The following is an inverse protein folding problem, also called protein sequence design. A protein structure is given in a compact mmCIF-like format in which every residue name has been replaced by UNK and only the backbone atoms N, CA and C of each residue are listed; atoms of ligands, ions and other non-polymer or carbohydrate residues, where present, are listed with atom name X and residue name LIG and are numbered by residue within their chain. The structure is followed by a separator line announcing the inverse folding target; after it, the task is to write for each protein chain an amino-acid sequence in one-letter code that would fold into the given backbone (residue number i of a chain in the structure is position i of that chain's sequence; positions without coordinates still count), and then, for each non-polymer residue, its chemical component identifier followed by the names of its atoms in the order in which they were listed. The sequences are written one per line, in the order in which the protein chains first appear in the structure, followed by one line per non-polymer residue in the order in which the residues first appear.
data_IF_927704820502
#
_entry.id   IF_927704820502
#
_cell.length_a   1.000
_cell.length_b   1.000
_cell.length_c   1.000
_cell.angle_alpha   90.00
_cell.angle_beta   90.00
_cell.angle_gamma   90.00
#
_symmetry.space_group_name_H-M   'P 1'
#
loop_
_entity.id
_entity.type
_entity.pdbx_description
1 polymer ?
#
# COMPACT_ATOMS: atom_id res chain seq x y z
N UNK A 1 -22.65 -7.43 70.58
CA UNK A 1 -21.89 -6.09 70.67
C UNK A 1 -20.45 -5.70 69.79
N UNK A 2 -20.76 -5.63 68.72
CA UNK A 2 -19.90 -4.37 67.99
C UNK A 2 -19.64 -4.45 66.71
N UNK A 3 -20.11 -3.30 65.86
CA UNK A 3 -20.66 -3.24 64.40
C UNK A 3 -19.62 -2.47 63.55
N UNK A 4 -18.80 -3.03 63.22
CA UNK A 4 -18.20 -2.27 61.95
C UNK A 4 -18.38 -2.31 60.67
N UNK A 5 -19.45 -1.68 59.89
CA UNK A 5 -19.32 -1.27 58.62
C UNK A 5 -18.70 -0.35 58.09
N UNK A 6 -17.76 -0.85 56.66
CA UNK A 6 -16.93 0.18 55.83
C UNK A 6 -16.33 -0.71 54.69
N UNK A 7 -16.67 -0.27 53.36
CA UNK A 7 -16.50 0.41 52.42
C UNK A 7 -15.81 -0.75 51.14
N UNK A 8 -16.41 -0.80 49.85
CA UNK A 8 -16.77 -0.27 48.83
C UNK A 8 -15.32 0.12 48.39
N UNK A 9 -14.90 -0.85 47.40
CA UNK A 9 -14.43 -0.74 46.31
C UNK A 9 -14.16 -1.50 45.18
N UNK A 10 -15.43 -1.56 44.38
CA UNK A 10 -15.51 -2.13 43.25
C UNK A 10 -14.74 -1.60 42.21
N UNK A 11 -13.06 -2.78 41.80
CA UNK A 11 -12.54 -2.29 40.95
C UNK A 11 -12.23 -2.46 39.51
N UNK A 12 -13.82 -2.07 38.84
CA UNK A 12 -13.64 -2.78 37.60
C UNK A 12 -12.44 -1.81 36.86
N UNK A 13 -11.51 -2.89 36.58
CA UNK A 13 -10.59 -2.82 35.11
C UNK A 13 -11.35 -3.18 33.67
N UNK A 14 -11.65 -1.64 33.43
CA UNK A 14 -11.77 -1.75 31.80
C UNK A 14 -10.13 -1.81 31.44
N UNK A 15 -10.35 -2.89 30.74
CA UNK A 15 -9.17 -2.96 29.82
C UNK A 15 -9.52 -2.67 28.34
N UNK A 16 -9.24 -1.12 28.52
CA UNK A 16 -9.86 -0.71 27.17
C UNK A 16 -8.16 -1.07 26.22
N UNK A 17 -8.64 -2.24 25.12
CA UNK A 17 -7.60 -2.25 24.59
C UNK A 17 -7.95 -1.43 23.40
N UNK A 18 -7.27 -0.52 22.97
CA UNK A 18 -7.76 0.40 21.62
C UNK A 18 -6.64 -0.13 21.14
N UNK A 19 -7.53 -0.45 19.70
CA UNK A 19 -7.64 -0.99 18.59
C UNK A 19 -6.93 0.55 18.09
N UNK A 20 -5.42 0.80 18.51
CA UNK A 20 -4.31 2.30 17.74
C UNK A 20 -4.93 2.08 16.16
N UNK A 21 -5.67 2.89 15.37
CA UNK A 21 -5.79 3.01 13.49
C UNK A 21 -4.58 3.90 13.68
N UNK A 22 -3.50 3.29 13.54
CA UNK A 22 -2.73 3.85 13.19
C UNK A 22 -2.65 3.88 11.50
N UNK A 23 -3.00 5.56 11.58
CA UNK A 23 -3.15 6.14 10.15
C UNK A 23 -1.92 5.93 9.92
N UNK A 24 -2.01 5.52 8.57
CA UNK A 24 -1.14 4.99 7.59
C UNK A 24 0.02 6.37 7.41
N UNK A 25 1.52 6.34 7.94
CA UNK A 25 1.96 7.56 7.68
C UNK A 25 2.43 8.18 6.39
N UNK A 26 2.63 9.09 6.36
CA UNK A 26 2.80 10.00 5.30
C UNK A 26 4.17 9.20 4.57
N UNK A 27 4.86 9.03 5.22
CA UNK A 27 6.25 8.16 4.98
C UNK A 27 6.43 6.93 4.84
N UNK A 28 5.21 6.07 4.31
CA UNK A 28 5.22 5.08 4.33
C UNK A 28 5.82 4.80 2.41
N UNK A 29 6.33 3.61 2.24
CA UNK A 29 7.07 3.45 1.38
C UNK A 29 5.94 3.19 -0.17
N UNK A 30 5.80 3.45 -0.97
CA UNK A 30 5.20 3.43 -2.37
C UNK A 30 4.99 1.68 -2.37
N UNK A 31 3.75 1.60 -2.61
CA UNK A 31 3.41 -0.25 -2.87
C UNK A 31 4.60 -0.51 -4.22
N UNK A 32 4.78 -1.65 -4.51
CA UNK A 32 5.81 -2.20 -5.19
C UNK A 32 4.18 -2.77 -6.74
N UNK A 33 4.54 -3.21 -7.53
CA UNK A 33 3.81 -3.24 -8.81
C UNK A 33 3.01 -4.55 -8.11
N UNK A 34 3.63 -5.76 -7.50
CA UNK A 34 2.78 -7.04 -7.22
C UNK A 34 2.35 -6.51 -5.95
N UNK A 35 1.85 -5.68 -5.18
CA UNK A 35 0.65 -4.91 -4.31
C UNK A 35 0.06 -4.02 -4.83
N UNK A 36 0.21 -3.39 -6.01
CA UNK A 36 -0.58 -2.54 -6.64
C UNK A 36 -1.44 -2.71 -7.78
N UNK A 37 -1.12 -3.25 -8.60
CA UNK A 37 -1.90 -4.16 -9.43
C UNK A 37 -2.77 -5.17 -8.81
N UNK A 38 -4.30 -4.90 -9.70
CA UNK A 38 -5.22 -5.57 -9.33
C UNK A 38 -6.62 -6.30 -10.15
N UNK A 39 -6.43 -7.17 -9.98
CA UNK A 39 -7.66 -7.97 -11.48
C UNK A 39 -8.27 -8.94 -10.48
N UNK A 40 -9.48 -8.87 -11.06
CA UNK A 40 -10.58 -10.45 -9.94
C UNK A 40 -10.05 -11.32 -10.35
N UNK A 41 -9.92 -12.39 -9.17
CA UNK A 41 -9.15 -14.28 -9.68
C UNK A 41 -8.11 -14.31 -10.13
N UNK A 42 -7.10 -13.08 -9.99
CA UNK A 42 -5.80 -13.37 -10.58
C UNK A 42 -4.99 -13.32 -9.10
N UNK A 43 -4.18 -14.70 -9.22
CA UNK A 43 -3.29 -14.75 -7.48
C UNK A 43 -1.87 -14.13 -8.23
N UNK A 44 -0.83 -13.65 -7.12
CA UNK A 44 0.16 -13.44 -6.98
C UNK A 44 1.14 -13.78 -8.43
N UNK A 45 1.06 -15.18 -8.21
CA UNK A 45 2.08 -16.01 -9.49
C UNK A 45 1.51 -15.39 -10.99
N UNK A 46 0.15 -14.99 -10.89
CA UNK A 46 -0.39 -15.06 -12.10
C UNK A 46 0.06 -13.52 -12.83
N UNK A 47 -0.24 -12.51 -11.45
CA UNK A 47 0.10 -11.16 -11.68
C UNK A 47 1.82 -11.08 -12.04
N UNK A 48 2.76 -11.70 -11.27
CA UNK A 48 4.06 -11.88 -11.52
C UNK A 48 4.47 -12.18 -12.87
N UNK A 49 3.57 -13.17 -13.50
CA UNK A 49 3.82 -13.61 -15.06
C UNK A 49 3.27 -12.59 -15.92
N UNK A 50 2.48 -11.73 -15.57
CA UNK A 50 1.85 -10.61 -16.50
C UNK A 50 2.60 -9.69 -16.63
N UNK A 51 3.29 -9.23 -15.45
CA UNK A 51 4.40 -8.00 -15.03
C UNK A 51 5.46 -8.62 -16.31
N UNK A 52 5.77 -9.57 -15.91
CA UNK A 52 7.38 -10.04 -16.89
C UNK A 52 7.17 -10.13 -18.22
N UNK A 53 5.99 -10.77 -18.66
CA UNK A 53 5.24 -10.73 -20.47
C UNK A 53 4.67 -9.08 -20.52
N UNK A 54 4.94 -8.28 -19.82
CA UNK A 54 4.61 -6.63 -20.37
C UNK A 54 6.18 -6.22 -20.36
N UNK A 55 7.07 -6.69 -19.96
CA UNK A 55 8.20 -6.26 -19.52
C UNK A 55 8.44 -4.90 -18.68
N UNK A 56 7.47 -5.13 -17.64
CA UNK A 56 7.25 -4.12 -16.69
C UNK A 56 8.47 -4.00 -15.44
N UNK A 57 9.16 -2.76 -15.90
CA UNK A 57 10.16 -2.11 -14.92
C UNK A 57 9.50 -1.67 -13.61
N UNK A 58 9.61 -2.21 -12.38
CA UNK A 58 8.95 -1.40 -11.11
C UNK A 58 10.53 -0.68 -10.02
N UNK A 59 10.75 0.39 -11.23
CA UNK A 59 11.71 0.99 -11.09
C UNK A 59 11.36 2.67 -11.58
N UNK A 60 11.25 3.56 -10.95
CA UNK A 60 11.32 4.81 -11.92
C UNK A 60 12.84 5.42 -12.37
N UNK A 61 13.66 4.90 -11.99
CA UNK A 61 15.26 5.39 -12.12
C UNK A 61 15.59 4.50 -13.49
N UNK A 62 14.95 3.61 -13.85
CA UNK A 62 14.95 2.33 -15.00
C UNK A 62 14.27 2.60 -16.46
N UNK A 63 13.16 3.92 -15.99
CA UNK A 63 12.53 3.78 -17.29
C UNK A 63 12.19 5.23 -17.96
N UNK A 64 11.69 5.55 -18.70
CA UNK A 64 11.13 6.75 -19.20
C UNK A 64 9.39 7.07 -19.43
N UNK A 65 9.12 7.91 -19.54
CA UNK A 65 8.02 8.39 -19.75
C UNK A 65 6.81 7.28 -20.73
N UNK A 66 7.86 7.05 -21.83
CA UNK A 66 7.14 6.08 -22.88
C UNK A 66 7.20 4.78 -22.86
N UNK A 67 8.08 4.87 -21.78
CA UNK A 67 8.38 2.95 -20.96
C UNK A 67 7.19 2.56 -20.21
N UNK A 68 6.98 3.59 -19.26
CA UNK A 68 5.97 3.63 -18.05
C UNK A 68 4.36 3.65 -19.01
N UNK A 69 4.48 4.28 -19.83
CA UNK A 69 3.33 4.49 -20.68
C UNK A 69 2.87 3.14 -20.93
N UNK A 70 3.71 2.08 -22.34
CA UNK A 70 3.84 1.13 -22.49
C UNK A 70 3.56 0.22 -21.35
N UNK A 71 4.35 0.01 -20.82
CA UNK A 71 4.02 -0.79 -20.00
C UNK A 71 2.56 -1.09 -19.18
N UNK A 72 2.28 0.14 -18.41
CA UNK A 72 0.95 -0.02 -17.69
C UNK A 72 0.00 -0.05 -18.93
N UNK A 73 -0.07 0.43 -20.09
CA UNK A 73 -1.05 -0.45 -20.74
C UNK A 73 -0.88 -1.76 -20.87
N UNK A 74 0.05 -2.41 -21.51
CA UNK A 74 -0.13 -3.74 -21.42
C UNK A 74 -0.87 -3.97 -20.06
N UNK A 75 -0.51 -3.71 -19.02
CA UNK A 75 -0.88 -4.08 -17.38
C UNK A 75 -3.09 -4.12 -18.12
N UNK A 76 -3.00 -2.94 -18.50
CA UNK A 76 -4.60 -2.45 -18.06
C UNK A 76 -4.99 -3.32 -19.08
N UNK A 77 -4.66 -3.49 -20.51
CA UNK A 77 -5.02 -4.42 -21.65
C UNK A 77 -4.84 -6.13 -21.32
N UNK A 78 -4.61 -6.64 -19.89
CA UNK A 78 -4.82 -8.05 -19.66
C UNK A 78 -5.61 -7.83 -18.72
N UNK A 79 -6.42 -6.92 -18.19
CA UNK A 79 -7.53 -6.20 -17.55
C UNK A 79 -7.13 -5.75 -15.65
N UNK A 80 -5.82 -5.84 -15.88
CA UNK A 80 -5.41 -5.25 -14.22
C UNK A 80 -5.69 -3.78 -13.96
N UNK A 81 -6.09 -3.19 -12.83
CA UNK A 81 -6.40 -2.34 -12.48
C UNK A 81 -5.70 -1.47 -11.76
N UNK A 82 -4.90 -0.30 -11.21
CA UNK A 82 -4.24 0.40 -9.90
C UNK A 82 -5.00 1.34 -9.59
N UNK A 83 -4.18 2.00 -8.38
CA UNK A 83 -4.72 2.79 -7.48
C UNK A 83 -3.36 3.42 -6.99
N UNK A 84 -3.85 4.92 -7.95
CA UNK A 84 -2.68 6.35 -7.92
C UNK A 84 -2.45 6.87 -6.58
N UNK A 85 -4.18 7.22 -5.68
CA UNK A 85 -3.58 7.19 -4.37
C UNK A 85 -2.52 7.08 -3.52
N UNK A 86 -1.69 5.95 -3.54
CA UNK A 86 -0.83 5.89 -2.32
C UNK A 86 0.92 6.55 -2.68
N UNK A 87 0.28 7.03 -4.59
CA UNK A 87 2.26 7.14 -5.03
C UNK A 87 1.92 8.85 -4.98
N UNK A 88 2.82 9.82 -4.10
CA UNK A 88 3.15 11.06 -3.91
C UNK A 88 4.72 11.49 -3.93
N UNK A 89 4.64 12.42 -4.00
CA UNK A 89 5.97 13.24 -4.14
C UNK A 89 6.54 13.24 -2.94
N UNK A 90 6.12 12.50 -1.89
CA UNK A 90 6.69 12.81 -0.26
C UNK A 90 6.94 11.02 -0.11
N UNK A 91 6.39 10.16 -0.65
CA UNK A 91 7.15 8.28 -1.17
C UNK A 91 7.76 8.55 -1.86
N UNK A 92 7.76 8.69 -3.58
CA UNK A 92 8.50 8.65 -4.83
C UNK A 92 10.13 9.16 -4.63
N UNK A 93 10.76 8.31 -4.03
CA UNK A 93 12.07 9.02 -3.61
C UNK A 93 13.10 7.85 -3.84
N UNK A 94 14.34 7.87 -4.59
CA UNK A 94 15.35 6.88 -4.55
C UNK A 94 14.84 5.63 -5.62
N UNK A 95 15.21 4.54 -5.21
CA UNK A 95 14.87 3.60 -6.01
C UNK A 95 13.08 3.03 -5.83
N UNK A 96 12.17 4.24 -6.52
CA UNK A 96 11.02 3.96 -5.89
C UNK A 96 10.07 3.25 -7.08
N UNK A 97 9.13 2.48 -7.15
CA UNK A 97 8.60 1.91 -7.97
C UNK A 97 8.48 2.57 -8.86
N UNK A 98 7.49 1.85 -10.57
CA UNK A 98 7.31 2.69 -11.82
C UNK A 98 6.50 3.91 -11.38
N UNK A 99 5.19 3.50 -10.50
CA UNK A 99 4.33 4.14 -10.20
C UNK A 99 4.47 5.51 -10.27
N UNK A 100 5.70 5.74 -9.04
CA UNK A 100 6.15 7.08 -8.74
C UNK A 100 6.17 7.59 -9.90
N UNK A 101 6.69 7.29 -11.25
CA UNK A 101 6.42 7.92 -12.85
C UNK A 101 5.42 9.16 -12.75
N UNK A 102 4.24 9.23 -12.40
CA UNK A 102 3.25 9.92 -12.18
C UNK A 102 3.49 11.37 -11.98
N UNK A 103 4.46 11.32 -10.40
CA UNK A 103 4.79 12.50 -9.26
C UNK A 103 6.16 13.19 -10.45
N UNK A 104 6.98 12.38 -10.95
CA UNK A 104 8.03 13.02 -11.46
C UNK A 104 8.52 12.91 -12.56
N UNK A 105 7.77 12.25 -13.56
CA UNK A 105 7.67 13.00 -15.04
C UNK A 105 6.65 13.31 -15.57
N UNK A 106 6.64 14.77 -15.82
CA UNK A 106 5.87 15.68 -16.36
C UNK A 106 6.22 15.53 -17.81
#
# INVERSE_FOLDING_TARGET
MKKVLVSLTAITSLILSGCVVMAPSYHQPPPSADQAWKKSGATLETLRADLQSCNYIDNVSQINKTKFEKQTQCMKNKGYTISTKPYNAHNCYGNAPAMCALTTMK
#
